data_IF_576885786982
#
_entry.id   IF_576885786982
#
_cell.length_a   1.000
_cell.length_b   1.000
_cell.length_c   1.000
_cell.angle_alpha   90.00
_cell.angle_beta   90.00
_cell.angle_gamma   90.00
#
_symmetry.space_group_name_H-M   'P 1'
#
loop_
_entity.id
_entity.type
_entity.pdbx_description
1 polymer ?
#
# COMPACT_ATOMS: atom_id res chain seq x y z
N UNK A 1 28.64 -14.10 -1.25
CA UNK A 1 28.54 -12.55 -0.21
C UNK A 1 29.60 -13.37 0.87
N UNK A 2 30.28 -12.40 1.75
CA UNK A 2 30.86 -12.64 2.65
C UNK A 2 30.19 -13.57 4.16
N UNK A 3 30.19 -14.44 5.05
CA UNK A 3 30.01 -15.65 5.95
C UNK A 3 29.51 -13.94 6.95
N UNK A 4 30.58 -13.05 7.33
CA UNK A 4 29.52 -12.21 8.52
C UNK A 4 28.62 -11.38 7.99
N UNK A 5 28.26 -11.06 6.29
CA UNK A 5 27.34 -9.94 6.05
C UNK A 5 26.17 -11.37 5.88
N UNK A 6 26.37 -12.36 5.13
CA UNK A 6 24.78 -13.06 5.67
C UNK A 6 24.50 -13.14 7.19
N UNK A 7 25.47 -13.61 8.05
CA UNK A 7 24.99 -14.06 9.67
C UNK A 7 24.35 -12.39 10.10
N UNK A 8 25.06 -11.14 9.46
CA UNK A 8 24.50 -9.75 10.49
C UNK A 8 23.10 -9.62 9.75
N UNK A 9 22.45 -10.17 8.64
CA UNK A 9 21.51 -9.66 7.80
C UNK A 9 19.95 -10.90 8.23
N UNK A 10 20.62 -12.31 8.75
CA UNK A 10 19.83 -12.99 9.48
C UNK A 10 19.75 -12.19 10.61
N UNK A 11 20.25 -12.49 11.65
CA UNK A 11 20.52 -11.55 12.54
C UNK A 11 19.40 -10.48 12.77
N UNK A 12 19.25 -9.71 12.20
CA UNK A 12 18.76 -8.42 11.70
C UNK A 12 17.66 -9.00 11.34
N UNK A 13 16.77 -9.86 10.56
CA UNK A 13 15.71 -10.16 10.47
C UNK A 13 15.08 -10.81 11.34
N UNK A 14 15.72 -11.74 11.93
CA UNK A 14 15.52 -12.65 13.46
C UNK A 14 14.64 -11.45 14.74
N UNK A 15 15.92 -10.79 14.61
CA UNK A 15 15.73 -9.17 15.59
C UNK A 15 14.19 -8.36 15.15
N UNK A 16 14.19 -8.57 14.12
CA UNK A 16 13.09 -7.49 13.20
C UNK A 16 11.53 -8.50 13.47
N UNK A 17 11.71 -9.58 13.67
CA UNK A 17 10.80 -10.65 13.56
C UNK A 17 10.22 -10.28 15.50
N UNK A 18 11.21 -10.80 15.94
CA UNK A 18 11.03 -10.48 17.46
C UNK A 18 10.40 -8.99 17.69
N UNK A 19 10.53 -8.45 17.31
CA UNK A 19 10.02 -6.82 17.42
C UNK A 19 8.55 -6.77 17.17
N UNK A 20 8.12 -7.38 16.05
CA UNK A 20 7.09 -7.27 15.45
C UNK A 20 6.05 -8.62 16.47
N UNK A 21 6.50 -9.55 16.53
CA UNK A 21 5.45 -10.25 17.12
C UNK A 21 5.43 -9.92 18.44
N UNK A 22 6.47 -9.25 19.23
CA UNK A 22 5.96 -8.97 20.73
C UNK A 22 4.78 -7.28 20.72
N UNK A 23 5.01 -6.49 19.57
CA UNK A 23 4.62 -5.05 19.42
C UNK A 23 2.84 -5.79 18.92
N UNK A 24 2.77 -6.98 17.99
CA UNK A 24 1.63 -7.65 17.55
C UNK A 24 0.83 -7.76 19.05
N UNK A 25 1.44 -8.46 19.67
CA UNK A 25 0.90 -9.50 20.97
C UNK A 25 0.35 -8.03 21.82
N UNK A 26 1.20 -7.15 21.99
CA UNK A 26 0.59 -5.68 23.00
C UNK A 26 -0.54 -5.05 21.96
N UNK A 27 -0.28 -5.13 20.86
CA UNK A 27 -2.16 -4.44 19.88
C UNK A 27 -2.66 -5.21 20.24
N UNK A 28 -2.94 -6.06 19.94
CA UNK A 28 -4.54 -7.42 20.54
C UNK A 28 -4.60 -7.53 21.70
N UNK A 29 -3.73 -7.10 22.59
CA UNK A 29 -4.00 -7.41 24.18
C UNK A 29 -4.97 -6.31 24.32
N UNK A 30 -4.46 -4.91 23.93
CA UNK A 30 -5.09 -3.28 24.21
C UNK A 30 -6.88 -3.08 23.13
N UNK A 31 -6.23 -3.85 22.12
CA UNK A 31 -7.45 -3.90 20.55
C UNK A 31 -8.67 -4.83 21.75
N UNK A 32 -8.79 -6.35 22.48
CA UNK A 32 -9.46 -6.51 22.69
C UNK A 32 -9.92 -6.20 24.09
N UNK A 33 -9.60 -5.71 25.40
CA UNK A 33 -9.94 -4.91 26.18
C UNK A 33 -11.00 -3.95 25.68
N UNK A 34 -10.20 -2.90 24.55
CA UNK A 34 -11.38 -1.68 23.99
C UNK A 34 -12.11 -2.08 23.55
N UNK A 35 -12.53 -3.53 22.75
CA UNK A 35 -13.97 -3.58 21.89
C UNK A 35 -14.50 -4.37 23.06
N UNK A 36 -13.99 -5.15 24.23
CA UNK A 36 -14.79 -6.05 25.03
C UNK A 36 -15.41 -4.54 25.91
N UNK A 37 -14.95 -3.44 26.20
CA UNK A 37 -15.34 -2.63 26.93
C UNK A 37 -16.47 -1.63 26.91
N UNK A 38 -16.73 -1.59 25.45
CA UNK A 38 -17.19 -0.90 24.45
C UNK A 38 -18.16 -1.76 23.98
N UNK A 39 -18.38 -2.98 23.51
CA UNK A 39 -19.86 -3.54 23.48
C UNK A 39 -20.81 -3.68 24.66
N UNK A 40 -19.83 -3.87 25.99
CA UNK A 40 -21.36 -4.33 27.20
C UNK A 40 -21.33 -2.96 28.30
N UNK A 41 -20.72 -1.78 27.78
CA UNK A 41 -20.72 -0.69 28.82
C UNK A 41 -20.65 1.02 28.03
N UNK A 42 -21.35 1.55 27.34
CA UNK A 42 -21.00 2.73 26.72
C UNK A 42 -20.58 3.75 27.88
N UNK A 43 -21.63 3.49 28.66
CA UNK A 43 -21.81 4.68 30.30
C UNK A 43 -20.61 4.35 30.87
N UNK A 44 -19.67 3.04 30.78
CA UNK A 44 -18.82 2.68 32.57
C UNK A 44 -17.30 3.57 31.56
N UNK A 45 -17.34 3.17 30.00
CA UNK A 45 -16.19 3.83 28.95
C UNK A 45 -16.40 5.52 28.84
N UNK A 46 -17.26 6.19 29.06
CA UNK A 46 -17.67 7.66 29.32
C UNK A 46 -17.16 8.17 30.51
N UNK A 47 -17.57 7.27 31.51
CA UNK A 47 -17.53 7.58 33.26
C UNK A 47 -15.76 7.24 33.40
N UNK A 48 -15.57 6.54 32.94
CA UNK A 48 -13.93 6.01 33.08
C UNK A 48 -12.77 7.30 32.24
N UNK A 49 -13.23 7.98 31.21
CA UNK A 49 -12.46 8.69 30.59
C UNK A 49 -12.75 10.30 31.54
N UNK A 50 -14.03 10.19 31.79
CA UNK A 50 -14.18 11.92 32.41
C UNK A 50 -12.90 12.31 33.69
N UNK A 51 -12.30 12.76 33.14
CA UNK A 51 -10.97 13.33 34.53
C UNK A 51 -11.12 15.03 34.22
N UNK A 52 -11.45 15.72 34.91
CA UNK A 52 -11.34 16.84 35.11
C UNK A 52 -10.19 17.52 35.84
N UNK A 53 -9.10 16.57 36.08
CA UNK A 53 -8.09 17.08 37.17
C UNK A 53 -7.16 17.51 36.41
N UNK A 54 -7.08 18.34 35.66
CA UNK A 54 -5.76 19.32 34.74
C UNK A 54 -5.84 20.60 34.94
N UNK A 55 -4.86 20.53 35.44
CA UNK A 55 -4.15 21.76 35.73
C UNK A 55 -4.05 23.05 34.90
N UNK A 56 -3.90 22.68 33.42
CA UNK A 56 -3.66 23.50 32.26
C UNK A 56 -4.87 23.40 31.67
N UNK A 57 -5.49 24.59 31.09
CA UNK A 57 -6.42 25.08 30.78
C UNK A 57 -5.89 24.45 29.15
N UNK A 58 -5.26 24.65 28.51
CA UNK A 58 -5.06 24.21 27.22
C UNK A 58 -5.27 22.72 26.99
N UNK A 59 -4.59 22.40 27.74
CA UNK A 59 -4.69 20.64 27.55
C UNK A 59 -6.03 20.26 28.14
N UNK A 60 -6.57 21.06 28.90
CA UNK A 60 -7.68 20.49 29.12
C UNK A 60 -9.15 20.80 28.13
N UNK A 61 -9.03 21.88 27.60
CA UNK A 61 -9.74 22.45 26.51
C UNK A 61 -9.28 21.32 25.14
N UNK A 62 -7.92 20.82 24.92
CA UNK A 62 -7.62 19.80 23.42
C UNK A 62 -8.53 18.61 24.59
N UNK A 63 -7.98 17.74 25.61
CA UNK A 63 -9.02 16.33 25.93
C UNK A 63 -10.17 16.83 25.98
N UNK A 64 -11.00 17.80 25.93
CA UNK A 64 -12.57 17.69 25.49
C UNK A 64 -12.91 18.15 24.19
N UNK A 65 -11.77 18.79 23.73
CA UNK A 65 -12.74 18.60 21.93
C UNK A 65 -12.19 17.11 21.17
N UNK A 66 -10.99 16.53 21.93
CA UNK A 66 -11.15 14.90 21.51
C UNK A 66 -12.19 13.96 21.96
N UNK A 67 -12.50 14.18 23.19
CA UNK A 67 -13.50 13.34 23.84
C UNK A 67 -14.93 13.84 23.22
N UNK A 68 -15.18 15.03 23.21
CA UNK A 68 -16.29 15.03 21.97
C UNK A 68 -16.26 14.48 20.73
N UNK A 69 -15.00 14.85 20.17
CA UNK A 69 -15.47 14.22 18.75
C UNK A 69 -14.91 12.37 18.99
N UNK A 70 -14.41 12.00 19.83
CA UNK A 70 -14.83 10.72 19.88
C UNK A 70 -15.94 10.19 20.21
N UNK A 71 -17.04 10.46 21.00
CA UNK A 71 -18.01 10.76 21.13
C UNK A 71 -19.01 10.90 20.23
N UNK A 72 -18.78 11.49 19.09
CA UNK A 72 -19.65 12.06 18.03
C UNK A 72 -19.36 10.70 16.90
N UNK A 73 -18.09 10.69 16.90
CA UNK A 73 -17.86 9.46 15.83
C UNK A 73 -18.53 8.02 16.35
N UNK A 74 -18.22 7.73 18.00
CA UNK A 74 -19.21 6.46 18.55
C UNK A 74 -20.59 6.43 18.20
N UNK A 75 -21.04 7.72 18.20
CA UNK A 75 -22.63 7.97 18.19
C UNK A 75 -22.95 7.65 16.51
N UNK A 76 -22.35 8.33 15.62
CA UNK A 76 -22.07 8.05 14.35
C UNK A 76 -22.16 6.33 13.84
N UNK A 77 -20.90 6.19 14.37
CA UNK A 77 -20.54 4.20 14.45
C UNK A 77 -21.91 3.75 14.68
N UNK A 78 -22.15 3.82 16.17
CA UNK A 78 -23.66 2.48 16.30
C UNK A 78 -25.10 3.10 15.20
N UNK A 79 -25.19 4.23 14.74
CA UNK A 79 -26.42 4.83 13.71
C UNK A 79 -25.78 4.26 12.23
N UNK A 80 -25.01 4.72 12.20
CA UNK A 80 -24.59 4.07 10.67
C UNK A 80 -24.65 2.44 10.65
N UNK A 81 -24.38 1.87 11.84
CA UNK A 81 -24.71 0.10 12.13
C UNK A 81 -26.09 -0.35 12.12
N UNK A 82 -27.06 0.75 12.50
CA UNK A 82 -28.41 0.76 12.75
C UNK A 82 -29.37 0.66 11.74
N UNK A 83 -29.15 1.72 10.80
CA UNK A 83 -29.28 1.56 9.73
C UNK A 83 -29.07 0.88 8.49
N UNK A 84 -27.72 0.35 8.41
CA UNK A 84 -27.09 -0.61 7.38
C UNK A 84 -28.39 -2.06 7.98
N UNK A 85 -28.03 -2.23 8.78
CA UNK A 85 -28.84 -3.37 9.86
C UNK A 85 -30.38 -3.75 9.21
N UNK A 86 -30.96 -2.21 9.04
CA UNK A 86 -32.29 -2.04 8.40
C UNK A 86 -32.35 -2.36 6.86
N UNK A 87 -31.58 -1.79 6.03
CA UNK A 87 -31.31 -1.86 4.98
C UNK A 87 -31.15 -3.09 4.17
N UNK A 88 -29.96 -4.14 4.79
CA UNK A 88 -29.87 -5.33 4.88
C UNK A 88 -31.16 -5.93 4.62
N UNK A 89 -31.88 -5.74 5.81
CA UNK A 89 -32.94 -6.83 6.16
C UNK A 89 -34.17 -6.55 4.95
N UNK A 90 -34.15 -6.03 4.38
CA UNK A 90 -35.26 -5.15 2.81
C UNK A 90 -34.62 -6.06 2.01
N UNK A 91 -33.50 -6.34 0.94
CA UNK A 91 -32.60 -6.62 -0.02
C UNK A 91 -31.51 -7.33 -0.05
N UNK A 92 -31.63 -8.81 0.99
CA UNK A 92 -30.38 -9.73 1.54
C UNK A 92 -29.62 -10.32 0.24
N UNK A 93 -30.68 -10.78 -1.03
CA UNK A 93 -30.17 -11.57 -1.77
C UNK A 93 -29.01 -10.23 -2.51
N UNK A 94 -29.64 -9.07 -3.17
CA UNK A 94 -29.43 -8.14 -4.52
C UNK A 94 -27.76 -7.62 -3.21
N UNK A 95 -27.80 -7.38 -2.13
CA UNK A 95 -26.66 -7.18 -1.11
C UNK A 95 -25.60 -7.83 -1.56
N UNK A 96 -26.04 -9.20 -1.27
CA UNK A 96 -25.12 -10.22 -1.30
C UNK A 96 -24.68 -10.54 -3.28
N UNK A 97 -25.04 -10.27 -3.95
CA UNK A 97 -24.87 -10.38 -5.31
C UNK A 97 -23.87 -9.79 -6.10
N UNK A 98 -23.98 -8.23 -4.92
CA UNK A 98 -23.42 -7.21 -5.01
C UNK A 98 -21.68 -6.98 -4.93
N UNK A 99 -21.65 -7.92 -3.38
CA UNK A 99 -20.47 -8.41 -2.80
C UNK A 99 -19.90 -9.00 -3.85
N UNK A 100 -20.35 -10.18 -4.29
CA UNK A 100 -19.96 -11.28 -4.51
C UNK A 100 -19.22 -10.37 -6.01
N UNK A 101 -20.07 -9.64 -6.90
CA UNK A 101 -19.95 -8.74 -7.81
C UNK A 101 -18.27 -7.74 -7.58
N UNK A 102 -18.15 -7.29 -5.99
CA UNK A 102 -17.11 -6.65 -5.97
C UNK A 102 -15.80 -7.79 -5.86
N UNK A 103 -15.90 -8.81 -5.42
CA UNK A 103 -15.02 -9.88 -5.12
C UNK A 103 -14.89 -10.21 -6.51
N UNK A 104 -15.34 -10.79 -7.20
CA UNK A 104 -14.79 -11.05 -8.62
C UNK A 104 -14.37 -9.95 -9.46
N UNK A 105 -14.45 -8.71 -9.27
CA UNK A 105 -14.28 -7.56 -10.18
C UNK A 105 -12.48 -7.68 -9.49
N UNK A 106 -12.14 -7.82 -8.24
CA UNK A 106 -10.93 -7.72 -7.09
C UNK A 106 -10.00 -8.49 -7.76
N UNK A 107 -10.61 -10.05 -8.25
CA UNK A 107 -9.49 -10.74 -8.55
C UNK A 107 -9.48 -10.48 -9.84
N UNK A 108 -10.30 -10.16 -10.66
CA UNK A 108 -10.10 -9.76 -11.81
C UNK A 108 -8.49 -9.17 -11.95
N UNK A 109 -8.82 -7.50 -11.28
CA UNK A 109 -7.52 -6.78 -11.71
C UNK A 109 -6.43 -7.22 -10.84
N UNK A 110 -6.28 -8.43 -9.59
CA UNK A 110 -5.05 -9.10 -9.35
C UNK A 110 -4.60 -9.95 -10.62
N UNK A 111 -5.42 -10.48 -10.96
CA UNK A 111 -4.93 -11.32 -12.45
C UNK A 111 -4.15 -10.54 -13.70
N UNK A 112 -5.27 -9.42 -13.65
CA UNK A 112 -4.75 -8.94 -14.65
C UNK A 112 -3.35 -7.76 -14.52
N UNK A 113 -3.38 -7.21 -13.31
CA UNK A 113 -1.96 -6.87 -12.95
C UNK A 113 -0.47 -7.73 -12.95
N UNK A 114 -0.80 -9.21 -12.84
CA UNK A 114 0.23 -10.20 -12.87
C UNK A 114 0.52 -10.67 -14.00
N UNK A 115 -0.70 -10.45 -15.00
CA UNK A 115 -0.23 -10.78 -16.21
C UNK A 115 0.56 -9.40 -17.12
N UNK A 116 -0.10 -8.66 -17.28
CA UNK A 116 0.62 -7.33 -17.58
C UNK A 116 2.46 -7.20 -16.65
N UNK A 117 2.49 -7.87 -15.84
CA UNK A 117 3.43 -7.89 -15.24
C UNK A 117 4.46 -8.69 -15.70
N UNK A 118 3.77 -10.12 -15.98
CA UNK A 118 4.51 -10.43 -16.63
C UNK A 118 5.09 -10.63 -17.83
N UNK A 119 4.62 -9.93 -18.72
CA UNK A 119 4.03 -9.30 -20.24
C UNK A 119 5.44 -8.88 -20.41
N UNK A 120 5.71 -7.84 -19.75
CA UNK A 120 6.56 -6.36 -19.54
C UNK A 120 7.38 -6.89 -19.33
N UNK A 121 7.74 -8.12 -18.37
CA UNK A 121 9.27 -8.09 -17.77
C UNK A 121 9.72 -9.42 -19.06
N UNK A 122 9.16 -10.25 -19.59
CA UNK A 122 9.24 -10.90 -20.50
C UNK A 122 10.12 -9.98 -21.50
N UNK A 123 8.94 -8.79 -22.25
CA UNK A 123 9.13 -7.63 -23.21
C UNK A 123 10.52 -6.99 -22.80
N UNK A 124 11.16 -6.58 -21.53
CA UNK A 124 11.66 -6.13 -21.44
C UNK A 124 13.37 -7.04 -21.10
N UNK A 125 13.55 -8.21 -20.74
CA UNK A 125 14.17 -9.14 -20.86
C UNK A 125 14.72 -9.42 -22.02
N UNK A 126 13.73 -9.63 -23.45
CA UNK A 126 14.28 -10.25 -25.06
C UNK A 126 14.79 -9.28 -25.36
N UNK A 127 14.25 -7.91 -24.96
CA UNK A 127 15.09 -6.45 -25.75
C UNK A 127 16.16 -6.28 -25.36
N UNK A 128 16.42 -6.56 -24.36
CA UNK A 128 17.88 -6.80 -23.86
C UNK A 128 18.90 -7.77 -24.23
N UNK A 129 18.53 -8.63 -24.19
CA UNK A 129 19.27 -10.19 -25.04
C UNK A 129 19.25 -9.92 -26.67
N UNK A 130 18.37 -9.19 -26.83
CA UNK A 130 18.58 -8.67 -29.00
C UNK A 130 19.89 -7.82 -29.08
N UNK A 131 19.77 -7.04 -27.65
CA UNK A 131 21.30 -5.60 -27.84
C UNK A 131 22.73 -6.29 -27.43
N UNK A 132 22.42 -7.11 -26.14
CA UNK A 132 23.70 -8.02 -26.48
C UNK A 132 24.25 -8.70 -26.88
N UNK A 133 23.73 -9.50 -27.80
CA UNK A 133 23.93 -10.10 -29.44
C UNK A 133 24.44 -9.33 -30.65
N UNK A 134 23.80 -7.96 -31.03
CA UNK A 134 23.93 -7.21 -31.77
C UNK A 134 24.97 -6.22 -32.11
N UNK A 135 26.05 -6.06 -30.76
CA UNK A 135 26.89 -5.07 -30.37
C UNK A 135 26.42 -3.57 -31.43
N UNK A 136 25.44 -3.23 -31.20
CA UNK A 136 24.65 -2.08 -31.75
C UNK A 136 25.51 -1.06 -30.96
N UNK A 137 26.28 -0.45 -30.92
CA UNK A 137 26.25 0.61 -30.07
C UNK A 137 26.16 2.23 -30.81
N UNK A 138 25.92 2.38 -31.87
CA UNK A 138 26.46 3.17 -33.10
C UNK A 138 24.94 4.02 -33.07
N UNK A 139 23.67 4.07 -33.15
CA UNK A 139 23.06 4.49 -33.46
C UNK A 139 21.16 4.58 -31.96
N UNK A 140 21.24 3.45 -31.13
CA UNK A 140 20.49 3.53 -30.27
C UNK A 140 20.49 4.93 -29.42
N UNK A 141 18.89 5.29 -29.01
CA UNK A 141 18.45 6.27 -28.38
C UNK A 141 18.84 6.00 -26.75
N UNK A 142 19.99 6.14 -25.72
CA UNK A 142 19.91 6.01 -24.43
C UNK A 142 19.26 6.32 -23.56
N UNK A 143 18.19 7.20 -23.52
CA UNK A 143 17.11 7.23 -23.15
C UNK A 143 16.06 6.19 -23.31
N UNK A 144 15.98 5.39 -24.14
CA UNK A 144 15.04 4.36 -24.42
C UNK A 144 15.26 3.38 -24.13
N UNK A 145 16.92 3.01 -23.89
CA UNK A 145 17.92 1.81 -23.39
C UNK A 145 17.12 1.82 -22.03
N UNK A 146 17.55 3.19 -20.98
CA UNK A 146 16.92 3.37 -19.47
C UNK A 146 15.35 3.15 -19.49
N UNK A 147 14.47 3.26 -20.66
CA UNK A 147 13.26 3.51 -20.01
C UNK A 147 12.81 1.34 -20.17
N UNK A 148 13.58 1.09 -21.40
CA UNK A 148 13.18 -0.18 -21.45
C UNK A 148 13.48 -1.21 -20.09
N UNK A 149 15.01 -0.65 -19.25
CA UNK A 149 15.31 -1.04 -18.12
C UNK A 149 14.89 -0.89 -17.10
N UNK A 150 13.68 0.27 -16.76
CA UNK A 150 13.29 0.09 -15.77
C UNK A 150 11.51 -0.06 -15.91
N UNK A 151 11.38 -0.15 -16.98
CA UNK A 151 9.75 -0.58 -17.51
C UNK A 151 9.18 -1.24 -16.59
N UNK A 152 9.72 -2.70 -16.06
CA UNK A 152 8.67 -3.44 -14.68
C UNK A 152 8.65 -2.92 -13.74
N UNK A 153 9.44 -1.89 -13.31
CA UNK A 153 9.24 -0.94 -12.25
C UNK A 153 8.49 0.32 -11.91
N UNK A 154 8.61 0.72 -13.28
CA UNK A 154 7.36 1.77 -13.77
C UNK A 154 6.15 1.10 -13.85
N UNK A 155 6.15 0.05 -14.31
CA UNK A 155 4.87 -0.78 -14.71
C UNK A 155 4.17 -1.13 -12.85
N UNK A 156 4.89 -1.73 -12.34
CA UNK A 156 4.37 -2.17 -10.72
C UNK A 156 4.10 -0.76 -10.21
N UNK A 157 4.92 0.53 -9.97
CA UNK A 157 4.51 1.57 -9.56
C UNK A 157 3.50 2.63 -10.07
N UNK A 158 3.13 2.11 -11.51
CA UNK A 158 1.62 2.81 -11.96
C UNK A 158 0.65 1.76 -11.75
N UNK A 159 0.41 0.31 -11.36
CA UNK A 159 -0.63 0.12 -10.76
C UNK A 159 -0.59 -0.32 -9.84
N UNK A 160 0.62 0.22 -8.79
CA UNK A 160 0.12 0.69 -7.42
C UNK A 160 -0.61 1.14 -6.85
N UNK A 161 -0.68 2.51 -8.07
CA UNK A 161 -1.26 3.61 -8.15
C UNK A 161 -2.77 3.93 -8.22
N UNK A 162 -2.48 2.82 -9.43
CA UNK A 162 -4.03 2.97 -10.21
C UNK A 162 -5.11 2.42 -9.66
N UNK A 163 -4.60 0.93 -9.23
CA UNK A 163 -5.20 -0.13 -7.92
C UNK A 163 -5.78 0.66 -6.70
N UNK A 164 -4.94 1.71 -6.02
CA UNK A 164 -5.51 2.47 -4.92
C UNK A 164 -6.95 3.89 -5.66
N UNK A 165 -6.52 4.04 -6.60
CA UNK A 165 -8.45 4.43 -6.97
C UNK A 165 -8.89 3.55 -7.43
N UNK A 166 -9.01 2.89 -7.74
CA UNK A 166 -9.98 1.64 -8.11
C UNK A 166 -10.88 1.52 -6.82
N UNK A 167 -9.98 0.80 -6.28
CA UNK A 167 -10.28 0.32 -4.81
C UNK A 167 -10.94 1.24 -3.93
N UNK A 168 -10.70 2.99 -3.87
CA UNK A 168 -10.94 4.17 -3.69
C UNK A 168 -12.78 4.29 -3.82
N UNK A 169 -12.57 3.91 -5.16
CA UNK A 169 -13.82 4.11 -6.05
C UNK A 169 -14.94 3.06 -5.40
N UNK A 170 -14.26 1.92 -5.36
CA UNK A 170 -15.00 0.72 -4.71
C UNK A 170 -15.85 0.35 -3.27
N UNK A 171 -14.87 1.84 -2.59
CA UNK A 171 -15.34 1.97 -1.07
C UNK A 171 -16.54 2.82 -1.14
N UNK A 172 -16.76 3.65 -2.14
CA UNK A 172 -18.14 4.27 -2.21
C UNK A 172 -19.10 3.78 -1.89
N UNK A 173 -19.34 2.18 -2.61
CA UNK A 173 -20.51 1.51 -3.04
C UNK A 173 -20.88 1.23 -1.31
N UNK A 174 -21.88 2.08 -1.18
CA UNK A 174 -22.73 1.62 0.20
C UNK A 174 -22.72 0.03 0.61
N UNK A 175 -21.93 -0.76 0.51
CA UNK A 175 -22.55 -2.38 0.97
C UNK A 175 -21.64 -2.90 2.01
N UNK A 176 -20.87 -2.22 2.62
CA UNK A 176 -20.99 -2.31 4.11
C UNK A 176 -20.16 -0.96 4.80
N UNK A 177 -21.11 -1.27 6.06
CA UNK A 177 -20.66 -0.24 7.16
C UNK A 177 -19.49 0.57 7.03
N UNK A 178 -19.50 2.01 7.46
CA UNK A 178 -18.33 2.67 6.77
C UNK A 178 -17.03 2.40 7.33
N UNK A 179 -16.65 1.29 8.44
CA UNK A 179 -15.65 1.35 9.36
C UNK A 179 -15.10 -0.21 8.60
N UNK A 180 -16.16 -1.10 8.21
CA UNK A 180 -16.03 -2.33 7.58
C UNK A 180 -15.64 -1.96 5.88
N UNK A 181 -16.36 -0.90 5.67
CA UNK A 181 -15.56 0.03 4.38
C UNK A 181 -14.46 -0.36 3.91
N UNK A 182 -13.77 0.60 4.98
CA UNK A 182 -12.23 1.17 5.35
C UNK A 182 -11.64 0.04 5.75
N UNK A 183 -12.52 -1.00 6.08
CA UNK A 183 -11.09 -1.85 6.32
C UNK A 183 -11.20 -3.28 5.17
N UNK A 184 -11.69 -3.40 4.24
CA UNK A 184 -11.91 -4.11 3.13
C UNK A 184 -10.96 -3.22 2.29
N UNK A 185 -11.29 -1.89 2.23
CA UNK A 185 -10.61 -1.12 1.38
C UNK A 185 -8.55 -1.43 1.70
N UNK A 186 -8.46 -1.30 2.53
CA UNK A 186 -6.96 -1.14 3.10
C UNK A 186 -6.61 -3.00 3.00
N UNK A 187 -7.49 -3.76 3.52
CA UNK A 187 -6.86 -5.19 3.45
C UNK A 187 -6.88 -5.39 1.59
N UNK A 188 -8.01 -5.18 0.61
CA UNK A 188 -7.48 -5.22 -0.76
C UNK A 188 -6.58 -4.09 -0.84
N UNK A 189 -6.10 -3.17 -1.15
CA UNK A 189 -4.90 -2.86 -1.19
C UNK A 189 -3.35 -2.36 -0.56
N UNK A 190 -3.49 -3.36 0.21
CA UNK A 190 -2.10 -4.37 1.39
C UNK A 190 -2.15 -5.39 0.68
N UNK A 191 -3.32 -6.41 0.16
CA UNK A 191 -2.81 -7.67 -0.54
C UNK A 191 -2.51 -7.46 -2.06
N UNK A 192 -3.26 -6.25 -2.40
CA UNK A 192 -2.40 -6.33 -4.10
C UNK A 192 -1.03 -6.03 -4.33
N UNK A 193 -0.52 -4.72 -3.21
CA UNK A 193 1.03 -4.60 -3.44
C UNK A 193 1.93 -5.70 -2.73
N UNK A 194 1.63 -6.64 -2.11
CA UNK A 194 1.99 -7.81 -1.28
C UNK A 194 2.24 -8.95 -2.16
N UNK A 195 0.77 -8.73 -3.22
CA UNK A 195 1.12 -10.14 -4.31
C UNK A 195 2.11 -9.22 -5.46
N UNK A 196 1.58 -8.21 -5.78
CA UNK A 196 2.47 -7.49 -6.72
C UNK A 196 4.24 -7.67 -6.63
N UNK A 197 4.66 -7.42 -5.74
CA UNK A 197 5.84 -6.97 -5.19
C UNK A 197 6.19 -8.52 -5.34
N UNK A 198 5.54 -9.85 -5.10
CA UNK A 198 5.77 -10.90 -4.23
C UNK A 198 6.13 -11.52 -5.95
N UNK A 199 5.13 -11.20 -6.68
CA UNK A 199 4.98 -11.84 -8.39
C UNK A 199 5.90 -11.12 -9.53
N UNK A 200 6.30 -9.36 -8.83
CA UNK A 200 7.90 -9.14 -9.53
C UNK A 200 9.02 -9.79 -9.23
N UNK A 201 9.45 -9.81 -7.38
CA UNK A 201 10.88 -11.13 -7.27
C UNK A 201 10.84 -12.71 -7.78
N UNK A 202 9.10 -13.01 -7.74
CA UNK A 202 9.43 -14.12 -8.10
C UNK A 202 9.28 -14.28 -9.48
N UNK A 203 8.86 -13.49 -10.19
CA UNK A 203 9.16 -13.55 -11.60
C UNK A 203 10.50 -13.70 -12.15
N UNK A 204 11.42 -12.50 -11.76
CA UNK A 204 12.71 -12.43 -12.29
C UNK A 204 13.44 -14.33 -11.60
N UNK A 205 12.77 -14.57 -10.18
CA UNK A 205 13.81 -15.91 -9.63
C UNK A 205 13.67 -17.22 -10.83
N UNK A 206 12.39 -16.96 -11.29
CA UNK A 206 12.00 -18.17 -11.80
C UNK A 206 12.59 -18.16 -13.83
N UNK A 207 12.72 -16.80 -13.84
CA UNK A 207 13.42 -16.53 -15.35
C UNK A 207 15.41 -17.24 -15.05
N UNK A 208 15.93 -16.75 -14.22
CA UNK A 208 16.82 -17.14 -13.04
C UNK A 208 17.47 -18.88 -13.27
N UNK A 209 15.96 -19.61 -12.71
CA UNK A 209 16.28 -20.43 -12.76
C UNK A 209 15.95 -21.36 -13.74
N UNK A 210 14.86 -21.35 -14.47
CA UNK A 210 14.69 -21.95 -15.83
C UNK A 210 15.97 -21.83 -17.19
N UNK A 211 16.91 -20.82 -16.51
CA UNK A 211 18.09 -20.58 -17.60
C UNK A 211 19.26 -22.07 -16.94
N UNK A 212 19.01 -22.24 -15.80
CA UNK A 212 19.86 -23.23 -15.13
C UNK A 212 19.83 -24.46 -15.43
N UNK A 213 18.49 -25.21 -15.93
CA UNK A 213 18.25 -26.38 -16.47
C UNK A 213 18.40 -27.26 -17.47
N UNK A 214 19.08 -26.01 -18.72
CA UNK A 214 20.05 -26.29 -18.88
C UNK A 214 21.54 -27.29 -18.51
N UNK A 215 22.02 -27.82 -17.67
CA UNK A 215 22.79 -28.63 -17.27
C UNK A 215 22.26 -30.02 -17.44
N UNK A 216 22.40 -30.57 -18.68
CA UNK A 216 22.61 -31.70 -19.71
C UNK A 216 20.79 -32.13 -19.89
N UNK A 217 20.71 -32.51 -21.07
CA UNK A 217 19.75 -33.54 -21.82
C UNK A 217 18.72 -32.54 -21.89
N UNK A 218 18.54 -32.30 -23.73
CA UNK A 218 17.51 -32.47 -24.36
C UNK A 218 16.18 -32.43 -24.07
N UNK A 219 15.33 -32.23 -24.49
CA UNK A 219 13.39 -32.24 -25.33
C UNK A 219 12.43 -31.57 -24.21
N UNK A 220 12.30 -30.37 -24.66
CA UNK A 220 10.78 -30.10 -24.50
C UNK A 220 9.82 -29.72 -23.44
N UNK A 221 9.54 -28.26 -23.48
CA UNK A 221 8.38 -26.95 -22.67
C UNK A 221 8.80 -26.32 -21.42
N UNK A 222 9.30 -25.47 -22.12
CA UNK A 222 8.75 -23.95 -21.77
C UNK A 222 9.60 -23.11 -22.95
N UNK A 223 8.94 -22.51 -23.27
CA UNK A 223 8.78 -21.23 -24.19
C UNK A 223 10.36 -19.98 -23.73
N UNK A 224 11.67 -20.24 -24.06
CA UNK A 224 12.38 -19.37 -23.28
C UNK A 224 12.89 -18.59 -25.23
N UNK A 225 12.79 -17.13 -24.35
CA UNK A 225 13.04 -16.52 -25.54
C UNK A 225 14.64 -16.87 -26.77
N UNK A 226 14.37 -18.27 -27.31
CA UNK A 226 15.16 -18.42 -28.25
C UNK A 226 16.17 -17.58 -29.11
N UNK A 227 16.93 -16.60 -28.54
CA UNK A 227 18.33 -15.66 -29.09
C UNK A 227 19.49 -17.15 -29.58
N UNK A 228 19.55 -17.35 -30.60
CA UNK A 228 20.69 -17.88 -31.23
C UNK A 228 21.22 -18.55 -30.38
N UNK A 229 21.30 -19.81 -30.01
CA UNK A 229 21.82 -21.34 -29.49
C UNK A 229 23.34 -20.92 -28.33
N UNK A 230 23.35 -19.35 -27.45
CA UNK A 230 24.01 -19.31 -26.89
C UNK A 230 23.61 -18.90 -25.16
N UNK A 231 24.13 -19.73 -24.38
CA UNK A 231 23.61 -19.95 -22.79
C UNK A 231 24.99 -18.33 -22.71
N UNK A 232 24.27 -17.96 -22.31
CA UNK A 232 24.92 -15.94 -21.79
C UNK A 232 25.14 -16.58 -20.21
N UNK A 233 26.16 -16.60 -19.82
CA UNK A 233 26.20 -17.16 -18.30
C UNK A 233 26.03 -15.77 -17.43
N UNK A 234 25.01 -15.85 -16.80
CA UNK A 234 24.92 -15.06 -15.29
C UNK A 234 25.35 -15.10 -14.51
N UNK A 235 26.63 -14.26 -14.69
CA UNK A 235 27.76 -14.87 -13.88
C UNK A 235 27.39 -13.89 -11.89
N UNK A 236 26.56 -13.19 -12.27
CA UNK A 236 25.81 -12.75 -10.35
C UNK A 236 24.21 -12.58 -10.69
N UNK A 237 23.47 -13.81 -10.40
CA UNK A 237 22.54 -13.61 -10.33
C UNK A 237 21.39 -12.91 -9.30
N UNK A 238 22.43 -12.45 -8.12
CA UNK A 238 22.24 -12.22 -6.65
C UNK A 238 21.93 -10.66 -7.00
N UNK A 239 23.24 -10.17 -7.44
CA UNK A 239 23.57 -8.78 -8.27
C UNK A 239 22.37 -8.13 -9.03
N UNK A 240 21.74 -8.97 -10.17
CA UNK A 240 20.12 -8.44 -11.04
C UNK A 240 19.30 -8.88 -10.23
N UNK A 241 18.89 -9.22 -8.92
CA UNK A 241 17.85 -9.35 -8.08
C UNK A 241 17.44 -7.85 -7.21
N UNK A 242 19.34 -7.76 -6.95
CA UNK A 242 19.67 -6.61 -6.11
C UNK A 242 19.47 -5.16 -6.95
N UNK A 243 19.45 -5.22 -7.90
CA UNK A 243 19.38 -3.96 -9.17
C UNK A 243 18.05 -3.77 -9.31
N UNK A 244 17.50 -5.01 -9.26
CA UNK A 244 15.79 -4.42 -9.93
C UNK A 244 14.93 -3.82 -8.93
N UNK A 245 15.32 -4.67 -7.50
CA UNK A 245 14.43 -3.79 -6.28
C UNK A 245 15.05 -2.97 -6.17
N UNK A 246 16.60 -2.23 -6.52
CA UNK A 246 16.55 -0.77 -6.12
C UNK A 246 16.13 0.15 -6.92
N UNK A 247 15.85 -0.68 -8.66
CA UNK A 247 15.48 0.08 -9.34
C UNK A 247 13.60 0.44 -9.48
N UNK A 248 13.12 -0.68 -8.55
CA UNK A 248 12.16 -0.71 -8.14
C UNK A 248 11.44 1.11 -6.62
N UNK A 249 12.43 0.97 -5.67
CA UNK A 249 12.35 1.69 -4.69
C UNK A 249 12.47 3.28 -5.12
N UNK A 250 13.27 3.41 -6.34
CA UNK A 250 13.93 4.67 -6.85
C UNK A 250 12.48 4.83 -7.70
N UNK A 251 11.87 3.89 -8.76
CA UNK A 251 10.49 4.74 -9.18
C UNK A 251 9.37 4.86 -8.37
N UNK A 252 9.24 3.99 -7.56
CA UNK A 252 8.32 4.35 -6.59
C UNK A 252 8.43 5.46 -5.72
N UNK A 253 9.86 5.78 -5.50
CA UNK A 253 10.01 7.45 -4.84
C UNK A 253 9.99 8.50 -5.72
N UNK A 254 10.07 8.34 -6.78
CA UNK A 254 9.99 9.80 -8.03
C UNK A 254 8.33 9.30 -8.46
N UNK A 255 7.86 8.74 -8.96
CA UNK A 255 6.25 8.45 -8.40
C UNK A 255 5.41 9.00 -7.44
N UNK A 256 5.99 8.50 -6.13
CA UNK A 256 5.04 9.49 -4.64
C UNK A 256 6.06 10.79 -4.64
N UNK A 257 7.03 11.07 -5.01
CA UNK A 257 7.25 12.43 -4.92
C UNK A 257 6.04 13.47 -6.16
N UNK A 258 6.50 13.04 -7.58
CA UNK A 258 5.52 13.61 -8.57
C UNK A 258 3.92 13.32 -7.98
N UNK A 259 2.94 12.57 -7.29
CA UNK A 259 1.50 12.95 -6.85
C UNK A 259 1.70 13.66 -5.75
N UNK A 260 2.79 14.20 -4.85
CA UNK A 260 2.52 14.86 -3.63
C UNK A 260 3.10 16.19 -4.32
N UNK A 261 3.61 16.49 -4.56
CA UNK A 261 4.13 17.67 -5.28
C UNK A 261 3.67 18.02 -6.75
N UNK A 262 3.07 17.51 -6.98
CA UNK A 262 2.49 18.24 -8.43
C UNK A 262 1.06 17.51 -8.70
N UNK A 263 0.76 16.23 -8.63
CA UNK A 263 -0.65 15.71 -8.79
C UNK A 263 -1.67 16.37 -7.77
N UNK A 264 -1.27 16.53 -6.54
CA UNK A 264 -1.71 16.67 -5.26
C UNK A 264 -2.41 18.76 -4.88
N UNK A 265 -1.18 19.16 -5.85
CA UNK A 265 -1.60 20.85 -5.77
C UNK A 265 -2.26 20.82 -6.73
N UNK A 266 -2.21 20.15 -8.14
CA UNK A 266 -2.65 20.62 -9.36
C UNK A 266 -4.43 20.18 -8.85
N UNK A 267 -4.55 19.25 -8.64
CA UNK A 267 -5.82 18.38 -8.28
C UNK A 267 -6.62 19.65 -7.13
N UNK A 268 -6.14 20.66 -6.20
CA UNK A 268 -6.99 21.58 -5.32
C UNK A 268 -6.57 22.52 -5.78
N UNK A 269 -5.60 23.14 -6.75
CA UNK A 269 -6.06 24.43 -7.11
C UNK A 269 -7.17 24.08 -8.50
N UNK A 270 -7.21 23.18 -9.21
CA UNK A 270 -8.67 22.48 -10.22
C UNK A 270 -9.80 23.11 -9.32
N UNK A 271 -9.97 22.02 -8.39
CA UNK A 271 -10.64 21.98 -7.50
C UNK A 271 -11.66 23.82 -6.65
N UNK A 272 -10.40 24.34 -6.30
CA UNK A 272 -10.16 25.82 -5.93
C UNK A 272 -11.32 26.55 -7.31
N UNK A 273 -10.32 26.69 -8.30
CA UNK A 273 -11.04 27.02 -9.66
C UNK A 273 -12.40 26.85 -10.06
N UNK A 274 -13.11 25.64 -9.76
CA UNK A 274 -14.20 25.06 -10.73
C UNK A 274 -15.21 24.82 -9.32
N UNK A 275 -14.66 24.76 -8.38
CA UNK A 275 -15.78 24.70 -7.37
C UNK A 275 -15.20 25.68 -5.93
N UNK A 276 -15.10 27.35 -6.24
CA UNK A 276 -14.77 27.56 -5.11
C UNK A 276 -16.00 27.47 -4.32
N UNK A 277 -15.05 27.10 -2.86
CA UNK A 277 -15.55 26.56 -1.96
C UNK A 277 -16.92 27.67 -1.10
N UNK A 278 -18.09 28.44 -1.31
CA UNK A 278 -18.90 28.77 -0.65
C UNK A 278 -18.97 28.88 0.95
N UNK A 279 -17.99 30.18 1.62
CA UNK A 279 -18.32 29.45 3.06
C UNK A 279 -19.95 29.29 4.03
N UNK A 280 -20.22 28.11 4.02
CA UNK A 280 -21.57 28.14 4.49
C UNK A 280 -21.72 28.30 6.08
N UNK A 281 -21.93 30.40 6.19
CA UNK A 281 -22.33 30.50 7.63
C UNK A 281 -23.03 29.61 7.87
N UNK A 282 -23.22 29.05 9.19
CA UNK A 282 -23.70 28.32 10.22
C UNK A 282 -24.82 29.59 10.81
N UNK A 283 -26.09 29.92 10.05
CA UNK A 283 -27.63 30.43 10.28
C UNK A 283 -28.41 29.35 10.36
N UNK A 284 -29.19 28.97 11.18
CA UNK A 284 -30.33 28.29 11.23
C UNK A 284 -30.13 26.90 10.94
N UNK A 285 -29.76 26.24 11.53
CA UNK A 285 -30.03 24.83 11.63
C UNK A 285 -30.39 23.34 10.56
N UNK A 286 -29.74 24.49 9.46
CA UNK A 286 -29.91 23.61 7.85
C UNK A 286 -28.77 23.89 7.15
N UNK A 287 -28.03 22.98 7.40
CA UNK A 287 -26.76 23.40 6.19
C UNK A 287 -27.14 22.48 4.67
N UNK A 288 -27.24 23.64 4.16
CA UNK A 288 -27.64 23.26 2.63
C UNK A 288 -26.20 23.15 2.27
N UNK A 289 -25.83 21.44 1.34
CA UNK A 289 -24.53 20.85 1.06
C UNK A 289 -24.84 21.46 -0.23
N UNK A 290 -24.03 23.07 -1.07
CA UNK A 290 -23.76 23.36 -1.78
C UNK A 290 -23.23 22.64 -2.35
N UNK A 291 -23.36 22.52 -4.04
CA UNK A 291 -22.57 21.85 -4.79
C UNK A 291 -21.31 21.13 -4.91
N UNK A 292 -21.88 19.64 -3.80
CA UNK A 292 -20.49 18.43 -3.98
C UNK A 292 -20.51 18.08 -5.66
N UNK A 293 -19.26 18.45 -6.06
CA UNK A 293 -18.89 17.81 -7.57
C UNK A 293 -19.38 16.52 -7.65
N UNK A 294 -19.32 16.17 -8.66
CA UNK A 294 -20.23 14.69 -9.00
C UNK A 294 -19.09 13.60 -8.45
N UNK A 295 -19.36 12.50 -7.54
CA UNK A 295 -18.68 11.67 -7.11
C UNK A 295 -17.80 11.27 -8.16
N UNK A 296 -18.33 10.75 -9.37
CA UNK A 296 -17.57 9.97 -10.56
C UNK A 296 -16.25 10.90 -11.37
N UNK A 297 -15.83 12.57 -10.52
CA UNK A 297 -15.16 12.62 -11.15
C UNK A 297 -13.92 12.89 -9.91
N UNK A 298 -13.07 11.64 -9.87
CA UNK A 298 -11.58 11.37 -9.34
C UNK A 298 -11.00 13.05 -8.71
N UNK A 299 -10.91 13.37 -10.08
CA UNK A 299 -9.59 14.61 -10.35
C UNK A 299 -10.37 15.97 -9.21
N UNK A 300 -11.67 16.07 -9.10
CA UNK A 300 -12.38 17.01 -8.07
C UNK A 300 -12.57 16.82 -6.79
N UNK A 301 -12.43 15.26 -5.96
CA UNK A 301 -12.88 15.16 -4.75
C UNK A 301 -11.73 15.97 -3.72
N UNK A 302 -12.71 15.95 -2.80
CA UNK A 302 -11.59 16.46 -1.41
C UNK A 302 -10.16 15.75 -0.90
N UNK A 303 -9.06 16.28 -0.72
CA UNK A 303 -8.22 15.36 -0.14
C UNK A 303 -8.47 15.22 1.13
N UNK A 304 -8.99 13.93 1.49
CA UNK A 304 -8.99 14.08 3.19
C UNK A 304 -7.25 13.17 3.74
N UNK A 305 -7.01 13.14 5.12
CA UNK A 305 -5.82 12.97 5.16
C UNK A 305 -6.77 11.21 6.32
N UNK A 306 -6.71 10.35 5.90
CA UNK A 306 -6.61 9.05 5.87
C UNK A 306 -5.18 8.35 6.28
N UNK A 307 -5.02 8.40 7.77
CA UNK A 307 -3.81 7.77 8.24
C UNK A 307 -3.75 6.51 7.98
N UNK A 308 -4.63 5.33 7.63
CA UNK A 308 -4.35 4.06 6.82
C UNK A 308 -3.50 4.62 5.49
N UNK A 309 -3.76 5.00 4.34
CA UNK A 309 -3.23 5.32 3.50
C UNK A 309 -1.40 5.06 3.94
N UNK A 310 -0.95 6.30 4.06
CA UNK A 310 0.02 6.85 4.95
C UNK A 310 1.08 5.28 5.69
N UNK A 311 0.50 4.68 6.33
CA UNK A 311 1.00 3.35 7.05
C UNK A 311 0.90 2.62 6.41
N UNK A 312 0.12 2.45 5.36
CA UNK A 312 0.54 1.42 3.92
C UNK A 312 1.39 1.60 3.72
N UNK A 313 1.90 2.59 2.85
CA UNK A 313 3.39 3.12 2.14
C UNK A 313 4.77 2.83 2.86
N UNK A 314 4.32 3.28 4.70
CA UNK A 314 5.24 2.68 5.57
C UNK A 314 5.61 1.29 5.39
N UNK A 315 4.54 0.54 5.04
CA UNK A 315 4.20 -0.99 5.58
C UNK A 315 5.07 -1.47 4.26
N UNK A 316 4.57 -1.24 2.97
CA UNK A 316 5.28 -1.61 1.45
C UNK A 316 6.72 -1.05 1.46
N UNK A 317 7.06 -0.02 2.11
CA UNK A 317 8.87 0.36 1.98
C UNK A 317 9.87 -0.83 2.72
N UNK A 318 8.92 -1.08 4.14
CA UNK A 318 9.06 -2.32 5.18
C UNK A 318 9.89 -3.05 4.40
N UNK A 319 8.14 -3.73 3.04
CA UNK A 319 8.58 -5.37 3.28
C UNK A 319 9.78 -4.94 2.03
N UNK A 320 9.39 -4.12 0.99
CA UNK A 320 10.95 -3.92 -0.16
C UNK A 320 12.20 -4.17 0.40
N UNK A 321 12.19 -3.32 1.85
CA UNK A 321 13.56 -3.58 2.49
C UNK A 321 13.67 -4.63 2.75
N UNK A 322 12.87 -5.32 3.04
CA UNK A 322 12.96 -6.78 4.05
C UNK A 322 13.47 -8.04 2.41
N UNK A 323 12.58 -7.92 1.50
CA UNK A 323 13.20 -8.56 0.18
C UNK A 323 14.23 -8.08 -0.34
N UNK A 324 14.94 -6.97 -0.39
CA UNK A 324 16.02 -6.72 -0.95
C UNK A 324 17.05 -6.76 0.01
N UNK A 325 17.50 -6.60 1.77
CA UNK A 325 18.21 -6.66 2.30
C UNK A 325 19.14 -8.07 2.17
N UNK A 326 18.96 -8.86 1.49
CA UNK A 326 19.86 -10.09 1.33
C UNK A 326 20.40 -9.96 0.02
N UNK A 327 19.91 -9.03 -1.00
CA UNK A 327 20.53 -8.99 -2.09
C UNK A 327 21.45 -7.57 -2.52
N UNK A 328 21.14 -6.58 -1.65
CA UNK A 328 21.56 -5.32 -1.41
C UNK A 328 21.52 -4.47 -0.18
N UNK A 329 23.16 -4.97 0.38
CA UNK A 329 22.62 -5.02 1.99
C UNK A 329 23.13 -3.15 2.21
N UNK A 330 23.01 -2.47 1.48
CA UNK A 330 22.90 -0.60 1.34
C UNK A 330 21.08 -0.30 1.27
N UNK A 331 20.52 -1.20 0.55
CA UNK A 331 18.79 -0.75 0.23
C UNK A 331 17.97 -0.50 1.46
N UNK A 332 18.18 -0.62 3.13
CA UNK A 332 17.68 0.18 4.38
C UNK A 332 18.20 1.41 4.64
N UNK A 333 19.74 1.71 4.30
CA UNK A 333 19.95 2.45 4.08
C UNK A 333 19.15 4.14 3.36
N UNK A 334 19.02 3.76 1.87
CA UNK A 334 18.78 4.20 0.55
C UNK A 334 16.89 4.15 1.41
N UNK A 335 16.29 3.31 2.09
CA UNK A 335 14.82 3.45 2.29
C UNK A 335 14.96 4.45 3.63
N UNK A 336 15.85 4.59 4.54
CA UNK A 336 15.46 5.35 5.71
C UNK A 336 15.75 7.15 5.10
N UNK A 337 16.61 7.24 4.03
CA UNK A 337 16.40 8.64 3.30
C UNK A 337 15.37 8.58 2.46
N UNK A 338 14.92 7.76 1.63
CA UNK A 338 13.40 7.96 1.10
C UNK A 338 12.17 8.22 2.19
N UNK A 339 12.49 7.58 3.40
CA UNK A 339 11.38 7.99 4.38
C UNK A 339 11.36 8.93 4.93
N UNK A 340 12.51 9.90 5.31
CA UNK A 340 12.64 10.68 5.41
C UNK A 340 11.76 11.79 4.05
N UNK A 341 12.43 11.70 3.19
CA UNK A 341 11.66 12.84 1.67
C UNK A 341 10.48 12.75 1.96
N UNK A 342 10.10 11.49 1.89
CA UNK A 342 8.26 11.26 1.62
C UNK A 342 7.54 11.49 2.60
N UNK A 343 8.50 11.36 4.03
CA UNK A 343 7.73 12.26 5.17
C UNK A 343 7.69 13.74 5.14
N UNK A 344 9.09 14.30 4.87
CA UNK A 344 8.98 16.08 4.51
C UNK A 344 7.81 16.61 3.27
N UNK A 345 7.89 15.80 2.06
CA UNK A 345 6.70 15.81 1.17
C UNK A 345 5.21 15.98 1.41
N UNK A 346 5.42 14.52 2.31
CA UNK A 346 3.45 14.73 2.92
C UNK A 346 3.50 15.64 3.99
N UNK A 347 4.23 15.79 4.71
CA UNK A 347 3.96 16.48 5.97
C UNK A 347 3.52 18.25 5.54
N UNK A 348 4.00 18.45 4.52
CA UNK A 348 3.97 19.58 3.34
C UNK A 348 2.45 19.42 2.74
N UNK A 349 2.08 18.42 1.76
CA UNK A 349 1.60 18.40 1.10
C UNK A 349 0.08 18.30 2.23
N UNK A 350 0.14 18.06 3.60
CA UNK A 350 -1.09 18.05 4.55
C UNK A 350 -1.26 19.55 4.81
N UNK A 351 0.01 20.33 5.24
CA UNK A 351 -0.64 21.87 5.78
C UNK A 351 -0.86 22.54 4.95
N UNK A 352 -0.72 22.18 3.65
CA UNK A 352 -1.11 23.51 2.74
C UNK A 352 -2.50 22.72 1.76
N UNK A 353 -3.20 21.43 1.55
CA UNK A 353 -3.28 21.35 0.74
C UNK A 353 -4.70 20.19 0.91
N UNK A 354 -4.54 19.53 2.43
CA UNK A 354 -5.28 18.51 2.90
C UNK A 354 -6.37 19.18 3.70
N UNK A 355 -7.59 18.12 3.87
CA UNK A 355 -8.82 18.53 4.90
C UNK A 355 -8.29 17.27 5.96
N UNK A 356 -8.94 17.75 6.98
CA UNK A 356 -8.80 16.68 8.23
C UNK A 356 -9.75 15.83 8.06
N UNK A 357 -9.46 14.53 8.15
CA UNK A 357 -10.58 13.39 7.73
C UNK A 357 -11.63 13.63 8.97
N UNK A 358 -12.79 12.67 8.28
CA UNK A 358 -14.06 12.76 9.21
C UNK A 358 -14.29 11.76 9.83
N UNK A 359 -13.24 10.77 9.86
CA UNK A 359 -12.83 9.41 10.50
C UNK A 359 -11.80 9.16 11.18
N UNK A 360 -12.38 9.44 12.26
CA UNK A 360 -11.29 9.26 13.57
C UNK A 360 -10.94 7.54 14.04
N UNK A 361 -10.29 6.51 13.25
CA UNK A 361 -10.22 5.41 14.11
C UNK A 361 -9.61 5.86 15.30
N UNK A 362 -10.37 4.72 16.23
CA UNK A 362 -9.91 5.11 17.55
C UNK A 362 -8.30 4.19 17.43
N UNK A 363 -7.34 5.08 18.46
CA UNK A 363 -5.98 4.70 18.15
C UNK A 363 -5.40 3.08 18.28
N UNK A 364 -6.25 2.55 19.26
CA UNK A 364 -5.75 1.13 19.52
C UNK A 364 -5.95 0.13 18.59
N UNK A 365 -7.49 0.50 17.99
CA UNK A 365 -7.98 -0.77 16.99
C UNK A 365 -7.15 -0.70 15.48
N UNK A 366 -6.72 0.97 15.05
CA UNK A 366 -5.78 1.15 14.48
C UNK A 366 -4.34 0.18 14.44
N UNK A 367 -3.77 0.37 15.26
CA UNK A 367 -2.72 0.05 16.38
C UNK A 367 -2.49 -1.57 15.97
N UNK A 368 -3.49 -2.32 16.29
CA UNK A 368 -3.50 -3.88 16.10
C UNK A 368 -3.78 -4.49 14.63
N UNK A 369 -4.51 -3.81 14.08
CA UNK A 369 -4.57 -3.83 12.76
C UNK A 369 -3.66 -3.78 11.62
N UNK A 370 -2.63 -2.01 11.92
CA UNK A 370 -1.20 -2.15 11.04
C UNK A 370 -0.40 -3.26 11.45
N UNK A 371 -0.14 -3.36 13.14
CA UNK A 371 0.87 -3.93 13.40
C UNK A 371 0.82 -5.83 12.84
N UNK A 372 -0.85 -6.49 12.48
CA UNK A 372 -1.39 -7.34 12.20
C UNK A 372 -0.71 -7.48 10.50
N UNK A 373 -0.80 -6.48 9.76
CA UNK A 373 -0.60 -6.15 8.68
C UNK A 373 0.80 -5.88 8.32
N UNK A 374 1.64 -5.64 9.13
CA UNK A 374 3.17 -5.90 9.19
C UNK A 374 3.67 -7.22 9.40
N UNK A 375 3.20 -7.78 10.21
CA UNK A 375 3.48 -9.23 10.57
C UNK A 375 2.71 -10.15 9.81
N UNK A 376 2.12 -10.19 8.88
CA UNK A 376 1.52 -10.87 7.89
C UNK A 376 2.69 -10.36 6.06
N UNK A 377 3.19 -9.27 6.29
CA UNK A 377 3.75 -8.56 5.20
C UNK A 377 4.95 -9.05 5.77
N UNK A 378 5.46 -9.58 6.76
CA UNK A 378 6.86 -9.58 7.42
C UNK A 378 7.22 -11.85 7.02
N UNK A 379 6.30 -12.31 6.91
CA UNK A 379 6.06 -13.81 6.55
C UNK A 379 6.29 -13.53 5.50
N UNK A 380 5.49 -13.07 4.51
CA UNK A 380 4.99 -13.01 2.73
C UNK A 380 6.62 -12.59 2.68
N UNK A 381 7.34 -11.69 2.81
CA UNK A 381 8.83 -11.42 2.52
C UNK A 381 10.09 -12.76 3.00
N UNK A 382 9.53 -13.74 3.40
CA UNK A 382 10.16 -14.59 4.13
C UNK A 382 10.39 -15.47 2.82
N UNK A 383 9.21 -16.14 2.14
CA UNK A 383 8.72 -16.88 1.15
C UNK A 383 9.40 -17.36 0.27
N UNK A 384 10.17 -15.98 -0.58
CA UNK A 384 10.93 -16.21 -2.00
C UNK A 384 12.31 -16.31 -1.59
N UNK A 385 12.60 -15.96 -0.23
CA UNK A 385 14.14 -16.41 0.16
C UNK A 385 14.28 -17.76 0.58
N UNK A 386 13.09 -18.22 1.12
CA UNK A 386 12.90 -19.78 1.54
C UNK A 386 13.24 -20.56 0.25
N UNK A 387 12.10 -20.28 -0.80
CA UNK A 387 12.38 -20.70 -1.82
C UNK A 387 13.69 -20.89 -1.79
N UNK A 388 14.67 -19.48 -2.61
CA UNK A 388 15.79 -19.46 -2.99
C UNK A 388 16.90 -20.50 -2.01
N UNK A 389 16.96 -20.55 -0.69
CA UNK A 389 17.26 -21.54 0.09
C UNK A 389 17.39 -22.91 0.09
N UNK A 390 16.05 -23.30 -0.08
CA UNK A 390 15.90 -24.50 -0.77
C UNK A 390 16.03 -25.49 -2.33
N UNK A 391 16.01 -24.42 -3.00
CA UNK A 391 16.79 -24.64 -4.57
C UNK A 391 18.01 -25.04 -4.85
#
# INVERSE_FOLDING_TARGET
>A
MGLAVFLTIFACLLITGIIIVRKFGDGMRKSYVQNESFENNLFQYIFARWNYRSVHNVLARRHEQRFKSEIKNILFELDDKRSFKFERAKDKIIFQIQRLCLWLITIVIFGGAITILYFTHRFSFQERAKKEMNNDVTGSNRFLDMLIEYLPSIIVSVINLTSQLVFAYMRDFKLYTRTSALRHYLIRVIIMRLVLLFSFVFIIILQITCNSNQCGRQSELIECAEIKGKATFIHCWETLIGQAIYRLVLTDTVVMLIVHLIVDPIRTLLRRCFFPEQVVQEQDGTTIKIHAAPKTWFLFQPLEFEVGDYVLDLTYSQTLCWHGILFCPYLPLIAAVKNIIIFATKSLSLAFFRKRSGLELSPARARYIFTSVLLFSFVWALLPIAFLSTS
#
